data_IF_039444926393
#
_entry.id   IF_039444926393
#
_cell.length_a   1.000
_cell.length_b   1.000
_cell.length_c   1.000
_cell.angle_alpha   90.00
_cell.angle_beta   90.00
_cell.angle_gamma   90.00
#
_symmetry.space_group_name_H-M   'P 1'
#
loop_
_entity.id
_entity.type
_entity.pdbx_description
1 polymer ?
#
# COMPACT_ATOMS: atom_id res chain seq x y z
N UNK A 1 11.88 -7.59 9.00
CA UNK A 1 10.79 -8.52 7.95
C UNK A 1 10.68 -7.11 6.79
N UNK A 2 10.45 -7.25 5.76
CA UNK A 2 10.01 -6.51 4.14
C UNK A 2 8.03 -6.18 4.27
N UNK A 3 8.21 -5.26 3.62
CA UNK A 3 6.97 -4.77 2.92
C UNK A 3 6.76 -3.88 1.88
N UNK A 4 6.04 -3.99 0.91
CA UNK A 4 5.68 -3.44 -0.30
C UNK A 4 4.67 -2.80 0.08
N UNK A 5 4.69 -1.45 -0.30
CA UNK A 5 3.80 -0.55 -0.65
C UNK A 5 3.52 -0.24 -1.46
N UNK A 6 2.75 0.24 -2.02
CA UNK A 6 1.93 0.97 -3.14
C UNK A 6 1.52 2.37 -3.01
N UNK A 7 1.56 3.47 -3.20
CA UNK A 7 0.98 4.34 -3.37
C UNK A 7 0.83 5.59 -5.12
N UNK A 8 0.02 6.68 -4.61
CA UNK A 8 0.03 7.06 -5.65
C UNK A 8 -1.21 8.08 -5.47
N UNK A 9 -1.39 9.25 -6.81
CA UNK A 9 -2.68 9.70 -6.80
C UNK A 9 -4.23 8.91 -7.49
N UNK A 10 -3.68 8.08 -8.44
CA UNK A 10 -4.64 6.95 -8.64
C UNK A 10 -5.87 6.76 -7.60
N UNK A 11 -5.89 6.33 -6.79
CA UNK A 11 -6.94 5.75 -5.67
C UNK A 11 -7.54 7.35 -5.04
N UNK A 12 -6.81 8.24 -4.78
CA UNK A 12 -7.25 9.51 -4.33
C UNK A 12 -8.30 10.00 -5.44
N UNK A 13 -7.79 10.22 -6.49
CA UNK A 13 -8.29 11.01 -8.05
C UNK A 13 -9.67 9.64 -8.78
N UNK A 14 -9.55 8.62 -8.06
CA UNK A 14 -11.01 7.87 -8.77
C UNK A 14 -12.04 7.64 -7.51
N UNK A 15 -11.54 8.24 -6.36
CA UNK A 15 -12.16 7.86 -4.76
C UNK A 15 -12.28 6.58 -4.33
N UNK A 16 -11.25 5.76 -5.17
CA UNK A 16 -11.31 4.00 -4.47
C UNK A 16 -10.81 4.26 -3.40
N UNK A 17 -10.13 5.44 -2.83
CA UNK A 17 -9.97 5.53 -1.38
C UNK A 17 -10.57 5.70 0.40
N UNK A 18 -11.80 5.71 -0.57
CA UNK A 18 -13.00 6.05 0.39
C UNK A 18 -13.77 4.31 0.91
N UNK A 19 -13.52 4.11 -0.10
CA UNK A 19 -14.63 2.68 -0.12
C UNK A 19 -14.97 2.18 1.38
N UNK A 20 -16.55 2.09 2.05
CA UNK A 20 -16.75 1.56 3.12
C UNK A 20 -15.93 -0.19 3.25
N UNK A 21 -15.65 -1.08 2.09
CA UNK A 21 -15.06 -2.23 2.45
C UNK A 21 -13.43 -2.06 2.69
N UNK A 22 -12.82 -1.34 2.88
CA UNK A 22 -11.79 -1.02 2.99
C UNK A 22 -11.64 -0.92 4.91
N UNK A 23 -12.46 -0.94 5.27
CA UNK A 23 -13.18 -0.63 7.13
C UNK A 23 -13.82 -1.77 7.57
N UNK A 24 -13.72 -2.78 5.71
CA UNK A 24 -14.19 -4.29 7.10
C UNK A 24 -13.52 -4.94 7.65
N UNK A 25 -13.85 -5.62 9.22
CA UNK A 25 -13.70 -5.92 9.69
C UNK A 25 -12.77 -7.59 9.83
N UNK A 26 -13.20 -7.87 8.76
CA UNK A 26 -12.27 -9.08 8.15
C UNK A 26 -11.31 -8.72 7.16
N UNK A 27 -11.18 -7.53 7.04
CA UNK A 27 -10.10 -7.26 5.90
C UNK A 27 -8.86 -6.45 7.20
N UNK A 28 -9.49 -5.29 7.73
CA UNK A 28 -8.33 -4.98 9.12
C UNK A 28 -7.81 -5.88 9.84
N UNK A 29 -8.31 -7.21 10.45
CA UNK A 29 -7.96 -8.53 11.41
C UNK A 29 -7.04 -9.24 10.18
N UNK A 30 -6.90 -8.80 9.00
CA UNK A 30 -6.38 -10.02 8.02
C UNK A 30 -6.91 -11.48 8.29
N UNK A 31 -8.25 -11.69 8.77
CA UNK A 31 -9.03 -12.76 8.00
C UNK A 31 -8.98 -12.72 6.30
N UNK A 32 -9.19 -11.97 5.71
CA UNK A 32 -9.78 -12.01 4.25
C UNK A 32 -8.68 -10.41 3.51
N UNK A 33 -8.01 -11.18 2.32
CA UNK A 33 -7.46 -9.94 1.48
C UNK A 33 -8.36 -9.56 1.50
N UNK A 34 -8.11 -7.86 1.20
CA UNK A 34 -8.84 -6.84 -0.07
C UNK A 34 -8.30 -7.06 -1.23
N UNK A 35 -9.57 -6.96 -2.27
CA UNK A 35 -8.97 -7.32 -3.26
C UNK A 35 -10.95 -6.69 -4.17
N UNK A 36 -9.80 -6.10 -5.44
CA UNK A 36 -11.19 -4.61 -5.72
C UNK A 36 -10.38 -4.93 -7.46
N UNK A 37 -11.49 -5.38 -8.24
CA UNK A 37 -11.30 -5.00 -9.77
C UNK A 37 -10.58 -3.75 -10.23
N UNK A 38 -10.78 -3.11 -9.68
CA UNK A 38 -10.57 -1.49 -9.94
C UNK A 38 -9.07 -1.08 -9.72
N UNK A 39 -8.31 -2.17 -8.25
CA UNK A 39 -7.31 -2.31 -7.79
C UNK A 39 -6.13 -2.81 -8.59
N UNK A 40 -5.07 -2.42 -10.14
CA UNK A 40 -4.95 -3.30 -10.72
C UNK A 40 -3.62 -2.26 -11.22
N UNK A 41 -2.61 -3.31 -10.81
CA UNK A 41 -1.60 -2.38 -11.49
C UNK A 41 -0.94 -3.21 -12.61
N UNK A 42 -0.83 -4.62 -12.53
CA UNK A 42 -0.49 -5.55 -13.24
C UNK A 42 -1.77 -6.18 -14.16
N UNK A 43 -1.82 -6.62 -15.33
CA UNK A 43 -2.54 -7.26 -16.29
C UNK A 43 -3.06 -8.55 -15.50
N UNK A 44 -2.09 -9.30 -14.85
CA UNK A 44 -2.59 -10.47 -14.40
C UNK A 44 -3.94 -10.35 -13.06
N UNK A 45 -4.46 -9.09 -13.01
CA UNK A 45 -5.25 -9.29 -12.40
C UNK A 45 -5.01 -8.46 -10.92
N UNK A 46 -6.30 -7.94 -9.89
CA UNK A 46 -6.83 -7.21 -8.88
C UNK A 46 -5.27 -7.29 -7.97
N UNK A 47 -4.70 -6.27 -7.48
CA UNK A 47 -3.49 -6.19 -6.46
C UNK A 47 -3.97 -6.80 -5.21
N UNK A 48 -3.63 -7.96 -4.70
CA UNK A 48 -3.25 -8.34 -3.60
C UNK A 48 -3.22 -7.54 -2.47
N UNK A 49 -4.13 -7.26 -1.63
CA UNK A 49 -3.99 -6.19 -0.48
C UNK A 49 -3.87 -6.48 1.29
N UNK A 50 -2.65 -6.35 1.68
CA UNK A 50 -2.76 -6.78 3.36
C UNK A 50 -3.09 -6.01 4.11
N UNK A 51 -4.26 -5.74 3.94
CA UNK A 51 -5.41 -5.19 5.13
C UNK A 51 -5.03 -4.14 6.34
N UNK A 52 -4.14 -5.32 7.17
CA UNK A 52 -3.81 -4.98 8.68
C UNK A 52 -2.48 -4.05 8.43
N UNK A 53 -1.71 -4.28 7.47
CA UNK A 53 -0.59 -3.24 7.71
C UNK A 53 -0.63 -2.03 6.18
N UNK A 54 -1.69 -2.03 5.95
CA UNK A 54 -1.93 -0.68 4.93
C UNK A 54 -2.20 0.56 6.08
N UNK A 55 -1.97 1.66 5.33
CA UNK A 55 -1.81 2.88 5.91
C UNK A 55 -2.86 4.08 5.65
N UNK A 56 -3.91 4.45 6.27
CA UNK A 56 -4.54 4.99 6.48
C UNK A 56 -4.50 6.32 7.09
N UNK A 57 -4.54 7.56 6.52
CA UNK A 57 -5.08 9.05 6.61
C UNK A 57 -6.07 9.19 7.46
N UNK A 58 -6.09 9.54 9.23
CA UNK A 58 -7.24 9.67 9.85
C UNK A 58 -7.09 10.66 10.49
N UNK A 59 -7.79 11.91 10.64
CA UNK A 59 -7.65 13.63 10.48
C UNK A 59 -6.18 14.10 10.84
N UNK A 60 -5.78 13.39 10.00
CA UNK A 60 -3.85 13.75 9.68
C UNK A 60 -3.16 13.59 10.10
N UNK A 61 -3.50 12.02 10.83
CA UNK A 61 -2.37 11.05 11.26
C UNK A 61 -2.72 10.40 10.36
N UNK A 62 -1.42 8.95 10.31
CA UNK A 62 -1.16 8.03 9.69
C UNK A 62 -1.03 6.69 10.33
N UNK A 63 -1.92 5.82 10.16
CA UNK A 63 -2.64 4.92 11.19
C UNK A 63 -2.41 3.41 10.21
N UNK A 64 -1.98 2.58 10.86
CA UNK A 64 -1.98 1.08 10.58
C UNK A 64 -3.55 0.56 10.54
N UNK A 65 -4.03 -0.24 9.33
CA UNK A 65 -5.45 -0.68 8.98
C UNK A 65 -5.70 -1.67 10.40
N UNK A 66 -5.07 -2.28 10.87
CA UNK A 66 -4.64 -3.15 12.08
C UNK A 66 -5.56 -2.62 13.52
N UNK A 67 -5.12 -1.32 13.73
CA UNK A 67 -4.93 0.00 14.72
C UNK A 67 -6.69 0.31 14.62
N UNK A 68 -7.54 0.25 13.44
CA UNK A 68 -8.98 0.63 13.08
C UNK A 68 -9.98 -0.52 13.33
N UNK A 69 -9.35 -1.30 13.42
CA UNK A 69 -10.16 -2.87 13.70
C UNK A 69 -11.48 -2.57 14.94
N UNK A 70 -12.77 -2.38 14.35
CA UNK A 70 -13.86 -1.89 15.69
C UNK A 70 -13.54 -0.72 16.37
N UNK A 71 -12.52 0.33 15.21
CA UNK A 71 -13.06 1.59 15.42
C UNK A 71 -14.57 2.59 14.67
N UNK A 72 -15.04 3.68 15.78
CA UNK A 72 -15.90 4.57 15.05
C UNK A 72 -15.46 5.27 13.98
N UNK A 73 -15.55 5.48 12.94
CA UNK A 73 -14.75 6.33 11.66
C UNK A 73 -16.03 6.90 11.40
N UNK A 74 -17.47 7.08 11.81
CA UNK A 74 -18.48 8.24 11.49
C UNK A 74 -18.43 9.36 10.75
N UNK A 75 -17.80 10.25 12.34
CA UNK A 75 -17.92 11.24 11.90
C UNK A 75 -15.99 11.87 11.64
N UNK A 76 -15.61 11.27 11.13
CA UNK A 76 -13.88 11.17 11.55
C UNK A 76 -13.88 11.59 9.65
N UNK A 77 -12.68 12.00 9.20
CA UNK A 77 -12.04 12.13 7.87
C UNK A 77 -10.98 11.34 8.13
N UNK A 78 -10.87 10.21 6.93
CA UNK A 78 -10.20 9.17 6.74
C UNK A 78 -10.53 8.92 5.35
N UNK A 79 -8.90 8.24 4.62
CA UNK A 79 -8.73 7.52 3.56
C UNK A 79 -7.62 6.29 4.05
N UNK A 80 -7.91 5.81 2.91
CA UNK A 80 -6.21 5.15 2.18
C UNK A 80 -5.36 5.97 1.79
N UNK A 81 -3.67 5.66 2.22
CA UNK A 81 -2.90 6.39 2.34
C UNK A 81 -1.85 5.81 1.18
N UNK A 82 -1.55 4.86 2.09
CA UNK A 82 -0.67 3.61 0.99
C UNK A 82 -1.11 2.40 1.27
N UNK A 83 -1.24 1.21 0.13
CA UNK A 83 -1.53 0.10 -0.03
C UNK A 83 -0.65 -1.14 0.40
N UNK A 84 -0.69 -1.62 1.01
CA UNK A 84 0.31 -2.75 1.47
C UNK A 84 -0.21 -4.09 0.64
N UNK A 85 0.67 -4.33 -0.24
CA UNK A 85 0.73 -5.37 -0.65
C UNK A 85 1.13 -6.67 -0.52
N UNK A 86 0.48 -7.46 -0.62
CA UNK A 86 0.24 -9.09 0.30
C UNK A 86 1.37 -9.50 -0.31
N UNK A 87 2.49 -10.02 0.47
CA UNK A 87 3.84 -10.38 0.52
C UNK A 87 4.11 -11.44 1.52
N UNK A 88 5.00 -12.53 1.53
CA UNK A 88 5.58 -13.12 2.10
C UNK A 88 6.06 -12.59 3.36
N UNK A 89 6.62 -11.22 3.15
CA UNK A 89 7.51 -10.74 4.25
C UNK A 89 8.83 -10.83 3.91
N UNK A 90 9.54 -11.06 2.84
CA UNK A 90 10.83 -11.68 1.89
C UNK A 90 11.09 -10.17 1.27
N UNK A 91 12.37 -10.20 1.32
CA UNK A 91 12.68 -9.12 -0.02
C UNK A 91 12.35 -10.09 -1.29
N UNK A 92 13.01 -11.03 -1.48
CA UNK A 92 12.81 -12.02 -2.46
C UNK A 92 10.95 -11.61 -3.53
N UNK A 93 10.01 -11.69 -2.20
CA UNK A 93 8.99 -11.86 -2.73
C UNK A 93 8.51 -10.57 -3.25
N UNK A 94 9.10 -9.66 -2.15
CA UNK A 94 8.31 -8.35 -3.48
C UNK A 94 9.25 -8.20 -4.36
N UNK A 95 10.53 -8.09 -4.85
CA UNK A 95 11.12 -7.91 -5.31
C UNK A 95 10.83 -8.67 -6.69
N UNK A 96 10.24 -9.89 -6.66
CA UNK A 96 9.32 -10.64 -7.79
C UNK A 96 8.09 -9.68 -8.16
N UNK A 97 7.09 -9.29 -7.24
CA UNK A 97 6.20 -8.55 -7.45
C UNK A 97 6.41 -7.19 -8.31
N UNK A 98 7.63 -6.47 -7.88
CA UNK A 98 8.26 -5.34 -8.71
C UNK A 98 8.59 -5.35 -10.00
N UNK A 99 9.62 -6.23 -10.11
CA UNK A 99 9.64 -7.04 -11.96
C UNK A 99 9.07 -7.07 -12.18
N UNK A 100 7.33 -7.43 -12.11
CA UNK A 100 6.34 -8.04 -13.13
C UNK A 100 6.06 -6.67 -13.50
N UNK A 101 5.68 -5.40 -12.37
CA UNK A 101 5.07 -4.17 -12.55
C UNK A 101 6.17 -3.09 -13.40
N UNK A 102 7.42 -3.59 -13.70
CA UNK A 102 8.49 -2.82 -14.16
C UNK A 102 8.34 -3.28 -15.55
N UNK A 103 7.93 -4.64 -15.88
CA UNK A 103 7.73 -4.97 -17.20
C UNK A 103 6.59 -4.70 -17.98
N UNK A 104 5.64 -4.28 -17.01
CA UNK A 104 4.39 -3.34 -17.86
C UNK A 104 4.25 -2.15 -18.01
N UNK A 105 5.06 -1.47 -17.12
CA UNK A 105 4.83 -0.18 -16.92
C UNK A 105 6.42 0.42 -17.16
N UNK A 106 6.53 1.65 -17.26
CA UNK A 106 8.31 2.44 -17.12
C UNK A 106 7.79 3.12 -15.45
N UNK A 107 9.19 3.01 -15.22
CA UNK A 107 8.97 3.12 -13.83
C UNK A 107 10.99 3.86 -13.24
N UNK A 108 10.95 4.45 -13.03
CA UNK A 108 12.06 5.35 -12.38
C UNK A 108 12.28 4.28 -10.83
N UNK A 109 13.95 3.98 -10.57
CA UNK A 109 14.18 2.76 -9.66
C UNK A 109 15.12 3.49 -8.88
N UNK A 110 15.28 3.77 -7.52
CA UNK A 110 16.01 4.18 -6.95
C UNK A 110 16.61 2.90 -5.31
N UNK A 111 17.63 2.25 -5.74
CA UNK A 111 17.65 1.20 -4.77
C UNK A 111 18.65 1.91 -3.48
N UNK A 112 18.47 3.49 -3.22
CA UNK A 112 18.82 3.99 -2.06
C UNK A 112 18.51 5.07 -1.95
N UNK A 113 16.83 5.45 -1.61
CA UNK A 113 16.50 6.28 -1.54
C UNK A 113 16.79 7.34 0.24
N UNK A 114 16.77 8.51 -0.27
CA UNK A 114 17.41 9.15 1.09
C UNK A 114 16.08 9.88 1.90
N UNK A 115 15.18 9.46 1.58
CA UNK A 115 13.78 9.83 1.96
C UNK A 115 12.75 9.02 1.76
N UNK A 116 11.47 7.99 2.04
CA UNK A 116 10.35 8.08 1.76
C UNK A 116 8.87 8.92 2.42
N UNK A 117 7.47 8.80 1.77
CA UNK A 117 6.53 9.36 2.57
C UNK A 117 6.11 8.55 3.59
N UNK A 118 6.43 7.08 3.46
CA UNK A 118 6.66 5.95 4.80
C UNK A 118 7.55 5.98 5.75
N UNK A 119 8.62 6.65 6.05
CA UNK A 119 9.52 6.44 6.95
C UNK A 119 9.67 5.78 8.28
N UNK A 120 8.50 6.45 8.89
CA UNK A 120 8.01 6.27 10.00
C UNK A 120 7.43 4.65 10.44
N UNK A 121 7.37 4.24 9.54
CA UNK A 121 6.65 2.73 9.46
C UNK A 121 8.07 1.65 9.56
N UNK A 122 9.01 2.12 8.70
CA UNK A 122 10.12 1.44 8.19
C UNK A 122 11.39 2.06 7.28
N UNK A 123 12.70 1.62 7.40
CA UNK A 123 13.78 2.21 6.43
C UNK A 123 13.34 1.80 5.29
N UNK A 124 13.13 2.76 4.17
CA UNK A 124 13.31 2.65 2.57
C UNK A 124 14.58 1.72 2.12
N UNK A 125 14.38 0.72 1.51
CA UNK A 125 15.61 0.11 0.96
C UNK A 125 15.79 0.43 -0.35
N UNK A 126 14.25 0.44 -1.52
CA UNK A 126 13.96 1.02 -2.54
C UNK A 126 12.87 1.60 -3.03
N UNK A 127 12.75 2.50 -3.80
CA UNK A 127 11.72 3.09 -4.44
C UNK A 127 11.54 2.83 -6.30
N UNK A 128 10.31 2.81 -5.78
CA UNK A 128 9.95 3.11 -7.62
C UNK A 128 8.83 3.63 -8.15
N UNK A 129 9.52 4.48 -9.10
CA UNK A 129 8.47 6.19 -9.23
C UNK A 129 7.55 6.20 -10.35
N UNK A 130 6.66 6.09 -10.88
CA UNK A 130 5.85 5.91 -11.91
C UNK A 130 6.42 7.58 -12.84
N UNK A 131 6.23 8.02 -14.05
CA UNK A 131 5.92 9.24 -14.89
C UNK A 131 4.98 10.08 -14.27
N UNK A 132 4.10 9.56 -13.98
CA UNK A 132 3.13 10.23 -13.41
C UNK A 132 2.60 10.50 -12.11
N UNK A 133 3.24 9.53 -11.11
CA UNK A 133 2.48 9.43 -9.90
C UNK A 133 1.43 8.43 -9.70
N UNK A 134 1.13 7.74 -10.36
CA UNK A 134 -0.17 6.95 -10.49
C UNK A 134 -0.03 5.71 -9.65
N UNK A 135 1.26 5.54 -9.46
CA UNK A 135 1.46 4.13 -8.89
C UNK A 135 3.19 3.83 -8.16
N UNK A 136 3.26 5.01 -7.33
CA UNK A 136 4.69 4.66 -6.71
C UNK A 136 4.90 3.75 -5.58
N UNK A 137 6.17 3.08 -5.45
CA UNK A 137 6.57 2.21 -4.73
C UNK A 137 7.12 2.66 -4.12
N UNK A 138 7.19 1.83 -2.73
CA UNK A 138 8.54 1.80 -1.58
C UNK A 138 8.53 0.27 -1.14
N UNK A 139 9.74 -0.64 -1.11
CA UNK A 139 10.16 -1.39 -0.06
C UNK A 139 10.73 -0.96 1.06
N UNK A 140 9.60 -1.45 2.15
CA UNK A 140 10.64 -0.91 3.88
C UNK A 140 11.13 -2.26 4.03
N UNK A 141 12.18 -1.88 5.12
CA UNK A 141 13.14 -3.25 5.96
C UNK A 141 11.95 -2.47 7.07
N UNK A 142 10.73 -3.25 7.33
CA UNK A 142 10.17 -2.95 8.60
C UNK A 142 11.20 -3.10 9.97
N UNK A 143 11.16 -2.56 11.32
CA UNK A 143 11.63 -2.76 12.69
C UNK A 143 11.54 -3.99 13.05
N UNK A 144 12.11 -4.64 13.75
CA UNK A 144 12.53 -6.55 14.51
C UNK A 144 11.11 -6.03 15.55
#
# INVERSE_FOLDING_TARGET
MYALYAWGNFIYEVGLDRGPEWLDPAVLSGERSFINDSLTILDTGPLLVDGPGTIYEVDDELIEGRELAGRDLTDTDWRVAAIRVLTDGTREDALRITAGIEEENDFSVDESPAESPLDFFGEAVTTWEDEHGQWDMVLLKLPD
#
